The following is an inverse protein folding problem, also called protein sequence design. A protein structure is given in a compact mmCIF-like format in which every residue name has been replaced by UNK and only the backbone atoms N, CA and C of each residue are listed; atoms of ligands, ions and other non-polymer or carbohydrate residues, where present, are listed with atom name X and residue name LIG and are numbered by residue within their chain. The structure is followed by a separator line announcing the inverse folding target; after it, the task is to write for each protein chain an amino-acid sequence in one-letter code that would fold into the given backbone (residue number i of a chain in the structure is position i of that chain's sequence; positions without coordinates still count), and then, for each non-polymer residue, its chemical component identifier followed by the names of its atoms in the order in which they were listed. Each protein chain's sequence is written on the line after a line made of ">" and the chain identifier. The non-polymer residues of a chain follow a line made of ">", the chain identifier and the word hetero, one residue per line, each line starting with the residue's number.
data_IF_719740192354
#
_entry.id   IF_719740192354
#
_cell.length_a   1.000
_cell.length_b   1.000
_cell.length_c   1.000
_cell.angle_alpha   90.00
_cell.angle_beta   90.00
_cell.angle_gamma   90.00
#
_symmetry.space_group_name_H-M   'P 1'
#
loop_
_entity.id
_entity.type
_entity.pdbx_description
1 polymer ?
#
# COMPACT_ATOMS: atom_id res chain seq x y z
N UNK A 1 -2.84 69.41 -70.04
CA UNK A 1 -2.64 68.98 -68.66
C UNK A 1 -3.01 67.66 -67.82
N UNK A 2 -1.94 66.94 -68.31
CA UNK A 2 -2.15 65.59 -67.45
C UNK A 2 -1.89 65.37 -66.47
N UNK A 3 -2.22 64.86 -65.42
CA UNK A 3 -2.00 64.71 -63.69
C UNK A 3 -1.42 63.09 -63.84
N UNK A 4 -0.38 63.27 -63.35
CA UNK A 4 0.31 61.87 -63.10
C UNK A 4 0.00 61.33 -61.27
N UNK A 5 -0.67 59.57 -61.93
CA UNK A 5 -1.04 59.37 -60.23
C UNK A 5 -0.08 58.67 -59.81
N UNK A 6 0.50 59.47 -58.29
CA UNK A 6 1.77 58.15 -58.19
C UNK A 6 0.83 57.50 -57.51
N UNK A 7 1.49 55.79 -57.53
CA UNK A 7 1.16 54.82 -56.96
C UNK A 7 1.97 54.89 -55.47
N UNK A 8 1.69 54.66 -54.25
CA UNK A 8 2.39 54.01 -52.89
C UNK A 8 2.32 52.72 -53.07
N UNK A 9 3.30 52.50 -52.73
CA UNK A 9 3.78 50.56 -52.48
C UNK A 9 3.44 50.53 -51.37
N UNK A 10 2.50 49.28 -51.10
CA UNK A 10 1.69 48.67 -50.24
C UNK A 10 3.02 47.42 -49.67
N UNK A 11 2.97 47.41 -48.05
CA UNK A 11 4.27 46.91 -47.33
C UNK A 11 3.34 45.77 -46.73
N UNK A 12 3.33 44.93 -47.03
CA UNK A 12 2.95 43.47 -46.64
C UNK A 12 3.70 43.18 -45.38
N UNK A 13 2.75 43.16 -43.88
CA UNK A 13 3.26 42.86 -42.80
C UNK A 13 2.79 41.13 -42.93
N UNK A 14 4.26 40.78 -42.71
CA UNK A 14 4.09 39.36 -42.28
C UNK A 14 4.27 38.80 -41.05
N UNK A 15 2.84 38.51 -40.38
CA UNK A 15 2.31 38.30 -38.76
C UNK A 15 2.95 36.61 -38.93
N UNK A 16 3.92 36.83 -37.99
CA UNK A 16 4.83 35.18 -38.13
C UNK A 16 3.98 34.70 -36.64
N UNK A 17 3.03 34.01 -36.52
CA UNK A 17 2.54 33.56 -35.63
C UNK A 17 3.18 32.40 -35.36
N UNK A 18 3.54 32.25 -34.02
CA UNK A 18 4.26 31.30 -33.02
C UNK A 18 3.33 30.86 -31.95
N UNK A 19 3.12 29.15 -32.51
CA UNK A 19 2.46 28.19 -32.31
C UNK A 19 3.39 27.72 -30.99
N UNK A 20 3.22 28.18 -30.00
CA UNK A 20 3.33 27.48 -28.42
C UNK A 20 2.93 26.82 -28.61
N UNK A 21 3.40 25.14 -28.72
CA UNK A 21 3.40 23.72 -28.31
C UNK A 21 2.88 23.73 -27.11
N UNK A 22 2.26 24.00 -26.50
CA UNK A 22 2.09 23.32 -24.36
C UNK A 22 2.33 22.06 -24.10
N UNK A 23 3.20 21.67 -24.00
CA UNK A 23 3.20 20.07 -23.41
C UNK A 23 2.53 20.68 -22.31
N UNK A 24 1.37 19.54 -21.92
CA UNK A 24 1.08 19.17 -20.73
C UNK A 24 1.71 18.48 -19.49
N UNK A 25 2.08 19.41 -18.96
CA UNK A 25 2.80 18.66 -17.33
C UNK A 25 1.92 18.31 -17.01
N UNK A 26 1.77 16.43 -17.05
CA UNK A 26 1.10 15.88 -16.17
C UNK A 26 1.88 16.15 -15.19
N UNK A 27 0.86 16.96 -14.11
CA UNK A 27 1.25 16.62 -12.51
C UNK A 27 0.94 14.71 -12.11
N UNK A 28 2.00 14.35 -11.90
CA UNK A 28 2.13 13.02 -11.48
C UNK A 28 1.68 12.99 -9.62
N UNK A 29 0.28 12.87 -9.26
CA UNK A 29 -0.30 13.09 -8.02
C UNK A 29 0.94 11.48 -7.45
N UNK A 30 1.73 12.64 -5.97
CA UNK A 30 2.57 11.88 -5.60
C UNK A 30 1.59 11.94 -4.59
N UNK A 31 0.98 10.19 -4.38
CA UNK A 31 0.44 9.77 -3.46
C UNK A 31 1.11 9.80 -2.25
N UNK A 32 0.65 10.99 -1.37
CA UNK A 32 1.17 11.43 0.07
C UNK A 32 0.44 10.73 1.28
N UNK A 33 0.83 9.25 0.78
CA UNK A 33 0.49 8.16 1.91
C UNK A 33 1.54 8.91 3.14
N UNK A 34 1.53 7.64 4.37
CA UNK A 34 2.51 8.24 5.52
C UNK A 34 3.41 7.53 4.84
N UNK A 35 4.80 8.21 4.88
CA UNK A 35 6.48 7.53 4.30
C UNK A 35 6.41 6.47 5.26
N UNK A 36 6.12 5.17 5.35
CA UNK A 36 6.60 4.19 6.28
C UNK A 36 8.10 3.91 6.33
N UNK A 37 8.38 3.15 7.42
CA UNK A 37 9.89 2.58 7.44
C UNK A 37 9.52 0.83 6.82
N UNK A 38 10.29 0.47 5.88
CA UNK A 38 9.52 -0.88 5.35
C UNK A 38 10.83 -1.79 6.38
N UNK A 39 11.44 -1.71 7.07
CA UNK A 39 12.40 -2.33 7.64
C UNK A 39 12.22 -2.24 8.95
N UNK A 40 11.47 -1.46 9.58
CA UNK A 40 10.51 -1.35 11.32
C UNK A 40 9.59 -2.20 10.89
N UNK A 41 8.86 -2.06 9.40
CA UNK A 41 7.30 -2.19 9.25
C UNK A 41 8.02 -4.14 8.94
N UNK A 42 9.00 -4.93 9.03
CA UNK A 42 9.61 -6.03 8.95
C UNK A 42 9.14 -6.93 10.22
N UNK A 43 9.87 -6.06 11.50
CA UNK A 43 9.62 -6.28 12.50
C UNK A 43 8.60 -6.11 13.48
N UNK A 44 7.22 -5.26 12.83
CA UNK A 44 6.24 -5.49 13.17
C UNK A 44 5.64 -6.93 12.64
N UNK A 45 5.40 -6.70 11.48
CA UNK A 45 4.83 -7.77 10.57
C UNK A 45 5.59 -9.21 11.67
N UNK A 46 6.62 -9.42 11.80
CA UNK A 46 6.96 -11.03 12.10
C UNK A 46 7.06 -11.11 13.71
N UNK A 47 7.09 -9.57 13.94
CA UNK A 47 7.85 -10.19 16.10
C UNK A 47 6.84 -9.11 16.64
N UNK A 48 6.01 -8.12 16.56
CA UNK A 48 4.83 -7.50 17.00
C UNK A 48 3.83 -7.57 16.61
N UNK A 49 3.07 -7.64 15.73
CA UNK A 49 1.81 -7.96 15.78
C UNK A 49 1.31 -9.77 15.09
N UNK A 50 2.86 -9.91 14.82
CA UNK A 50 2.55 -12.14 14.36
C UNK A 50 2.12 -12.26 12.99
N UNK A 51 1.92 -11.15 12.36
CA UNK A 51 1.12 -11.33 11.08
C UNK A 51 1.09 -12.59 10.19
N UNK A 52 2.72 -12.71 10.65
CA UNK A 52 2.96 -14.27 10.03
C UNK A 52 2.34 -15.87 10.74
N UNK A 53 1.72 -15.30 11.66
CA UNK A 53 1.21 -16.54 11.76
C UNK A 53 -0.01 -16.92 11.12
N UNK A 54 -0.97 -15.70 10.24
CA UNK A 54 -1.90 -16.49 9.61
C UNK A 54 -1.41 -16.36 8.18
N UNK A 55 -0.54 -14.69 7.86
CA UNK A 55 -0.09 -14.53 6.09
C UNK A 55 1.16 -15.13 5.99
N UNK A 56 1.73 -15.89 6.64
CA UNK A 56 3.17 -16.53 6.75
C UNK A 56 3.93 -15.59 6.73
N UNK A 57 5.49 -16.04 6.53
CA UNK A 57 6.66 -15.26 6.72
C UNK A 57 6.65 -14.64 4.69
N UNK A 58 6.49 -15.56 4.01
CA UNK A 58 6.18 -14.35 2.96
C UNK A 58 5.11 -13.90 2.54
N UNK A 59 3.98 -13.70 2.94
CA UNK A 59 3.19 -13.23 3.00
C UNK A 59 1.95 -14.10 1.89
N UNK A 60 2.17 -15.48 1.79
CA UNK A 60 1.76 -15.93 0.65
C UNK A 60 0.29 -17.19 1.57
N UNK A 61 0.18 -16.72 2.58
CA UNK A 61 -1.15 -17.49 3.15
C UNK A 61 -0.55 -18.69 3.87
N UNK A 62 0.54 -19.88 3.30
CA UNK A 62 0.92 -20.68 3.36
C UNK A 62 1.89 -21.37 4.26
N UNK A 63 2.90 -20.24 4.36
CA UNK A 63 4.37 -20.53 5.26
C UNK A 63 4.00 -20.04 6.94
N UNK A 64 2.80 -19.99 7.40
CA UNK A 64 2.47 -19.29 8.58
C UNK A 64 3.27 -20.51 9.91
N UNK A 65 3.82 -19.78 10.53
CA UNK A 65 4.34 -20.24 11.97
C UNK A 65 3.65 -20.87 13.26
N UNK A 66 2.42 -20.53 13.20
CA UNK A 66 1.66 -20.89 14.05
C UNK A 66 0.35 -22.14 13.61
N UNK A 67 0.18 -23.19 13.71
CA UNK A 67 -0.39 -24.51 13.12
C UNK A 67 -1.61 -24.11 13.38
N UNK A 68 -2.03 -23.35 14.95
CA UNK A 68 -3.31 -22.93 15.22
C UNK A 68 -4.03 -21.67 14.91
N UNK A 69 -3.36 -20.90 14.33
CA UNK A 69 -3.49 -20.01 13.78
C UNK A 69 -4.21 -20.23 12.63
N UNK A 70 -5.57 -18.91 12.38
CA UNK A 70 -6.33 -19.49 10.66
C UNK A 70 -5.40 -18.87 9.75
N UNK A 71 -5.67 -19.62 8.79
CA UNK A 71 -4.87 -19.29 7.47
C UNK A 71 -5.59 -17.91 6.96
N UNK A 72 -4.57 -17.05 7.00
CA UNK A 72 -4.57 -15.46 6.24
C UNK A 72 -4.66 -15.73 4.58
N UNK A 73 -5.10 -14.51 3.82
CA UNK A 73 -5.16 -14.94 2.40
C UNK A 73 -3.58 -14.09 1.90
N UNK A 74 -3.60 -15.29 0.21
CA UNK A 74 -2.17 -14.62 -0.21
C UNK A 74 -1.85 -12.45 -0.18
N UNK A 75 -1.15 -12.48 0.20
CA UNK A 75 -1.25 -11.15 0.54
C UNK A 75 -0.18 -10.82 -0.71
N UNK A 76 0.42 -12.08 -1.48
CA UNK A 76 1.64 -11.16 -2.95
C UNK A 76 0.57 -11.16 -3.99
N UNK A 77 -0.79 -11.24 -4.20
CA UNK A 77 -1.40 -11.01 -4.58
C UNK A 77 -2.61 -10.25 -4.58
N UNK A 78 -2.59 -9.47 -2.99
CA UNK A 78 -3.39 -8.23 -3.14
C UNK A 78 -3.39 -7.27 -4.28
N UNK A 79 -4.76 -6.79 -4.50
CA UNK A 79 -4.64 -6.03 -5.29
C UNK A 79 -4.63 -4.21 -3.95
N UNK A 80 -4.96 -4.38 -3.73
CA UNK A 80 -5.47 -3.24 -2.63
C UNK A 80 -4.48 -1.83 -2.19
N UNK A 81 -4.94 -0.88 -2.64
CA UNK A 81 -3.99 -0.04 -2.77
C UNK A 81 -3.74 0.56 -1.04
N UNK A 82 -2.55 1.45 -1.21
CA UNK A 82 -2.22 2.12 -0.02
C UNK A 82 -3.29 2.51 1.01
N UNK A 83 -4.00 3.18 0.67
CA UNK A 83 -4.90 3.88 1.94
C UNK A 83 -5.99 2.16 2.59
N UNK A 84 -6.11 1.46 1.37
CA UNK A 84 -6.99 0.18 1.71
C UNK A 84 -6.13 -0.47 2.45
N UNK A 85 -4.99 -0.73 2.17
CA UNK A 85 -4.05 -1.59 2.97
C UNK A 85 -3.91 -0.75 4.93
N UNK A 86 -3.95 0.25 4.41
CA UNK A 86 -3.65 1.21 5.72
C UNK A 86 -5.30 0.52 6.70
N UNK A 87 -6.24 1.02 5.99
CA UNK A 87 -7.73 1.02 6.65
C UNK A 87 -7.66 -0.60 7.32
N UNK A 88 -7.49 -1.64 6.18
CA UNK A 88 -7.26 -2.99 6.60
C UNK A 88 -6.68 -3.28 7.52
N UNK A 89 -5.14 -3.01 7.79
CA UNK A 89 -4.69 -3.53 8.89
C UNK A 89 -5.01 -2.35 10.27
N UNK A 90 -5.71 -1.19 10.04
CA UNK A 90 -5.92 -0.62 11.41
C UNK A 90 -7.44 -1.14 11.92
N UNK A 91 -8.01 -1.27 11.04
CA UNK A 91 -9.51 -1.83 11.14
C UNK A 91 -10.13 -3.41 11.61
N UNK A 92 -8.61 -4.21 10.92
CA UNK A 92 -9.49 -5.29 11.06
C UNK A 92 -10.21 -5.65 9.48
N UNK A 93 -10.61 -6.70 9.59
CA UNK A 93 -11.62 -7.53 9.01
C UNK A 93 -13.08 -7.80 10.01
N UNK A 94 -13.87 -7.11 9.66
CA UNK A 94 -14.95 -7.68 10.73
C UNK A 94 -15.74 -9.02 10.12
N UNK A 95 -16.30 -9.71 10.85
CA UNK A 95 -16.50 -11.17 10.63
C UNK A 95 -15.45 -11.97 10.38
N UNK A 96 -14.20 -11.77 10.15
CA UNK A 96 -13.14 -12.93 10.16
C UNK A 96 -12.19 -12.85 11.22
N UNK A 97 -11.21 -13.86 11.77
CA UNK A 97 -10.32 -13.95 12.26
C UNK A 97 -9.08 -12.80 12.32
N UNK A 98 -9.19 -11.57 11.29
CA UNK A 98 -8.06 -10.47 11.11
C UNK A 98 -8.37 -9.25 12.05
N UNK A 99 -7.61 -8.99 13.09
CA UNK A 99 -7.83 -8.39 14.31
C UNK A 99 -7.73 -6.85 13.67
N UNK A 100 -8.41 -5.42 14.17
CA UNK A 100 -8.11 -4.36 14.00
C UNK A 100 -6.98 -3.73 15.24
N UNK A 101 -5.88 -3.13 14.86
CA UNK A 101 -4.96 -2.74 15.21
C UNK A 101 -5.05 -0.45 15.34
N UNK A 102 -5.61 -0.33 14.83
CA UNK A 102 -5.03 1.28 15.29
C UNK A 102 -6.55 1.33 16.89
N UNK A 103 -5.74 1.84 17.90
CA UNK A 103 -6.04 2.86 19.08
C UNK A 103 -7.36 2.84 18.55
N UNK A 104 -7.70 4.05 18.09
CA UNK A 104 -9.07 4.89 17.89
C UNK A 104 -10.27 4.01 16.85
N UNK A 105 -9.72 2.42 16.32
CA UNK A 105 -10.83 1.85 15.51
C UNK A 105 -12.16 2.12 16.43
N UNK A 106 -13.12 1.64 15.65
CA UNK A 106 -14.33 1.88 16.10
C UNK A 106 -15.12 2.99 17.24
N UNK A 107 -14.37 4.07 17.48
CA UNK A 107 -14.64 4.78 18.36
C UNK A 107 -15.11 6.10 17.85
N UNK A 108 -14.80 6.41 16.28
CA UNK A 108 -15.26 7.63 15.78
C UNK A 108 -15.19 7.86 14.22
N UNK A 109 -15.83 6.27 13.85
CA UNK A 109 -16.52 6.24 12.52
C UNK A 109 -15.42 5.83 11.68
N UNK A 110 -14.45 6.57 12.13
CA UNK A 110 -13.38 5.77 10.97
C UNK A 110 -12.97 4.35 10.07
N UNK A 111 -13.42 3.57 10.83
CA UNK A 111 -13.73 1.88 10.88
C UNK A 111 -15.02 1.85 10.02
N UNK A 112 -15.01 1.79 8.60
CA UNK A 112 -16.99 1.80 7.88
C UNK A 112 -17.64 2.20 8.54
N UNK A 113 -17.56 3.71 9.36
CA UNK A 113 -18.40 4.16 9.66
C UNK A 113 -19.33 3.49 10.83
N UNK A 114 -18.57 2.50 11.69
CA UNK A 114 -18.68 1.66 13.00
C UNK A 114 -18.51 1.70 14.14
N UNK A 115 -19.30 1.63 15.17
CA UNK A 115 -18.75 1.36 16.68
C UNK A 115 -19.03 -0.10 17.00
N UNK A 116 -18.26 -0.65 18.08
CA UNK A 116 -18.45 -2.10 18.47
C UNK A 116 -19.80 -2.31 18.86
N UNK A 117 -20.40 -1.46 19.34
CA UNK A 117 -21.98 -1.87 19.85
C UNK A 117 -23.37 -2.14 18.35
N UNK A 118 -22.52 -1.19 17.43
CA UNK A 118 -23.32 -1.97 15.74
C UNK A 118 -23.09 -3.43 15.75
N UNK A 119 -22.13 -4.33 15.97
CA UNK A 119 -21.90 -5.47 15.90
C UNK A 119 -22.81 -6.46 16.77
N UNK A 120 -23.00 -7.22 15.77
CA UNK A 120 -24.47 -8.82 16.56
C UNK A 120 -23.03 -9.49 17.60
N UNK A 121 -23.98 -9.91 18.84
CA UNK A 121 -22.74 -10.91 19.32
C UNK A 121 -22.15 -11.50 19.11
N UNK A 122 -20.85 -11.41 19.43
CA UNK A 122 -19.59 -12.62 18.64
C UNK A 122 -19.41 -12.28 17.68
N UNK A 123 -19.51 -10.71 16.62
CA UNK A 123 -19.15 -10.59 15.44
C UNK A 123 -18.27 -9.14 15.44
N UNK A 124 -18.45 -8.75 16.56
CA UNK A 124 -17.41 -7.70 16.57
C UNK A 124 -15.72 -8.40 16.60
N UNK A 125 -15.47 -7.29 15.72
CA UNK A 125 -13.83 -7.53 15.35
C UNK A 125 -12.76 -7.77 16.15
N UNK A 126 -12.12 -8.49 16.34
CA UNK A 126 -11.34 -8.70 18.09
C UNK A 126 -9.96 -7.58 17.87
N UNK A 127 -9.45 -7.42 18.81
CA UNK A 127 -8.53 -6.38 19.35
C UNK A 127 -7.27 -7.34 19.13
N UNK A 128 -6.02 -6.56 18.29
CA UNK A 128 -4.81 -7.23 18.06
C UNK A 128 -4.06 -6.24 19.14
N UNK A 129 -3.08 -6.72 18.39
CA UNK A 129 -1.69 -4.98 19.13
C UNK A 129 -2.32 -4.19 18.88
N UNK A 130 -2.37 -3.09 19.42
CA UNK A 130 -2.96 -1.44 19.02
C UNK A 130 -1.25 -1.11 18.69
N UNK A 131 -1.60 -0.65 17.62
CA UNK A 131 -0.62 -0.01 16.84
C UNK A 131 -0.51 1.96 16.91
N UNK A 132 0.40 2.37 16.55
CA UNK A 132 0.30 3.81 16.42
C UNK A 132 0.11 4.22 14.69
N UNK A 133 -0.08 5.53 14.30
CA UNK A 133 -0.78 5.26 12.71
C UNK A 133 0.81 4.98 11.90
N UNK A 134 1.89 5.36 12.71
CA UNK A 134 3.59 5.29 11.93
C UNK A 134 3.81 3.82 11.74
N UNK A 135 3.28 2.96 13.09
CA UNK A 135 3.94 1.50 13.00
C UNK A 135 2.30 0.73 12.02
N UNK A 136 1.41 1.49 11.83
CA UNK A 136 0.78 0.87 10.62
C UNK A 136 1.24 1.13 8.99
N UNK A 137 1.77 2.36 9.18
CA UNK A 137 2.59 2.91 7.75
C UNK A 137 3.71 1.92 7.57
N UNK A 138 4.39 1.69 8.91
CA UNK A 138 6.04 1.17 8.14
C UNK A 138 5.40 -0.58 8.15
N UNK A 139 4.20 -1.06 8.23
CA UNK A 139 4.08 -2.17 7.94
C UNK A 139 3.17 -2.31 6.46
N UNK A 140 2.75 -1.23 6.13
CA UNK A 140 2.48 -1.14 5.06
C UNK A 140 3.28 -1.11 3.57
N UNK A 141 4.52 0.05 4.14
CA UNK A 141 6.00 0.08 3.53
C UNK A 141 6.65 -1.52 3.10
N UNK A 142 6.46 -2.07 4.52
CA UNK A 142 6.93 -3.44 4.56
C UNK A 142 6.25 -4.24 3.26
N UNK A 143 4.69 -4.50 3.29
CA UNK A 143 4.04 -5.01 2.54
C UNK A 143 4.72 -4.41 0.46
N UNK A 144 4.42 -3.54 0.51
CA UNK A 144 4.78 -2.87 -0.72
C UNK A 144 5.98 -3.21 -1.03
N UNK A 145 6.89 -2.76 -0.25
CA UNK A 145 8.60 -3.11 -0.65
C UNK A 145 8.98 -4.75 -0.91
N UNK A 146 8.03 -5.60 -0.06
CA UNK A 146 8.99 -7.09 0.16
C UNK A 146 7.66 -8.36 -0.15
N UNK A 147 6.18 -7.82 -0.22
CA UNK A 147 5.26 -8.78 -0.46
C UNK A 147 4.29 -8.64 -1.57
N UNK A 148 3.70 -7.50 -1.93
CA UNK A 148 2.96 -7.62 -2.66
C UNK A 148 3.67 -7.29 -4.47
N UNK A 149 3.06 -8.27 -4.90
CA UNK A 149 3.67 -8.11 -6.56
C UNK A 149 5.31 -9.27 -6.75
N UNK A 150 5.46 -10.18 -5.59
CA UNK A 150 6.81 -10.49 -5.83
C UNK A 150 6.42 -12.33 -6.51
N UNK A 151 5.21 -12.65 -6.92
CA UNK A 151 4.96 -13.89 -7.25
C UNK A 151 5.70 -15.14 -6.08
N UNK A 152 5.68 -16.46 -6.66
CA UNK A 152 5.88 -17.11 -5.33
C UNK A 152 7.35 -16.99 -4.73
N UNK A 153 7.16 -17.11 -3.15
CA UNK A 153 7.85 -17.05 -2.60
C UNK A 153 9.51 -18.09 -3.14
N UNK A 154 10.41 -17.22 -2.58
CA UNK A 154 12.16 -17.65 -3.08
C UNK A 154 12.54 -18.34 -1.87
N UNK A 155 14.02 -19.05 -2.18
CA UNK A 155 15.09 -19.25 -1.31
C UNK A 155 15.78 -17.70 -0.65
N UNK A 156 15.68 -17.15 -1.62
CA UNK A 156 16.57 -16.08 -1.02
C UNK A 156 15.41 -15.17 -0.22
N UNK A 157 14.74 -14.59 -0.54
CA UNK A 157 13.39 -14.16 0.46
C UNK A 157 13.14 -14.75 1.72
N UNK A 158 13.61 -16.07 1.92
CA UNK A 158 13.42 -16.62 3.17
C UNK A 158 14.68 -16.40 3.90
N UNK A 159 15.99 -16.21 3.28
CA UNK A 159 16.72 -16.27 4.01
C UNK A 159 17.54 -14.79 4.51
N UNK A 160 16.50 -13.91 3.67
CA UNK A 160 16.64 -12.58 3.98
C UNK A 160 15.55 -12.11 4.95
N UNK A 161 14.24 -12.56 5.06
CA UNK A 161 13.48 -12.81 6.19
C UNK A 161 14.14 -13.25 7.17
N UNK A 162 14.87 -14.38 7.56
CA UNK A 162 15.17 -14.92 8.72
C UNK A 162 16.61 -14.25 8.80
N UNK A 163 16.99 -13.78 8.07
CA UNK A 163 18.22 -13.61 8.07
C UNK A 163 19.88 -14.92 8.48
N UNK A 164 19.00 -15.88 8.01
CA UNK A 164 19.70 -17.10 7.98
C UNK A 164 19.04 -17.94 7.04
N UNK A 165 20.14 -18.16 5.98
CA UNK A 165 19.63 -19.37 5.10
C UNK A 165 19.59 -21.00 5.67
N UNK A 166 20.23 -21.31 6.59
CA UNK A 166 19.46 -22.39 7.40
C UNK A 166 18.46 -22.26 8.08
N UNK A 167 17.83 -21.48 8.07
CA UNK A 167 16.35 -21.25 8.90
C UNK A 167 15.45 -22.77 8.30
N UNK A 168 14.81 -23.39 9.52
CA UNK A 168 13.78 -24.27 8.87
C UNK A 168 12.96 -24.15 7.84
N UNK A 169 12.44 -23.03 8.12
CA UNK A 169 11.33 -22.70 7.24
C UNK A 169 12.42 -22.52 5.40
N UNK A 170 13.45 -22.46 5.35
CA UNK A 170 13.77 -21.43 3.56
C UNK A 170 13.98 -23.90 3.60
N UNK A 171 14.43 -24.40 3.98
CA UNK A 171 14.27 -25.81 3.54
C UNK A 171 13.07 -26.40 2.81
N UNK A 172 12.46 -25.62 2.87
CA UNK A 172 11.29 -26.46 1.46
C UNK A 172 11.94 -26.13 0.10
N UNK A 173 12.91 -25.12 0.10
CA UNK A 173 12.87 -24.60 -1.31
C UNK A 173 14.48 -25.49 -1.68
N UNK A 174 15.02 -26.42 -0.89
CA UNK A 174 16.15 -27.23 -1.46
C UNK A 174 15.77 -28.50 -2.33
#
# INVERSE_FOLDING_TARGET
>A
MRMSSAAAPQIAALTLSIVTLGAPFGWAQESSGPIGDSERGRVVYRSVAYCVNCHGWAGDGESGTNLQAPVGPNLRETELDTQALIKTIGCGRPGTPMPYHDRAAYRDGRCFGMALEDFAAGAAPIRGKTFSDRDVANVVAYLEAYVIGRGEPTFLECAEFYGNPAAAACSRFD
#
